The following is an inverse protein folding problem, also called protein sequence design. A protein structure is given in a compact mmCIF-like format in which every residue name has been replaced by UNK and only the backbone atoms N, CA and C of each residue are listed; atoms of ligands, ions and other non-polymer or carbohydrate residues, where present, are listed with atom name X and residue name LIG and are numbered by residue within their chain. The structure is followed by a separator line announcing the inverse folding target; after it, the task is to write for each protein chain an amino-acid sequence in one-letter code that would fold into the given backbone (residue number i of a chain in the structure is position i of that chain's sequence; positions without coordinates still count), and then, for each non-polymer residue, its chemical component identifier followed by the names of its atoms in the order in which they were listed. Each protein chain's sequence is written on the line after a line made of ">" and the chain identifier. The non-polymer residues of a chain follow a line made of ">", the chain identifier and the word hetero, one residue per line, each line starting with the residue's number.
data_IF_946040634654
#
_entry.id   IF_946040634654
#
_cell.length_a   1.000
_cell.length_b   1.000
_cell.length_c   1.000
_cell.angle_alpha   90.00
_cell.angle_beta   90.00
_cell.angle_gamma   90.00
#
_symmetry.space_group_name_H-M   'P 1'
#
loop_
_entity.id
_entity.type
_entity.pdbx_description
1 polymer ?
#
# COMPACT_ATOMS: atom_id res chain seq x y z
N UNK A 1 0.09 -34.25 10.24
CA UNK A 1 -0.61 -33.38 9.43
C UNK A 1 0.37 -32.08 9.47
N UNK A 2 1.39 -32.39 8.74
CA UNK A 2 2.26 -31.09 8.36
C UNK A 2 1.17 -29.91 7.80
N UNK A 3 0.80 -29.06 8.72
CA UNK A 3 0.32 -28.02 7.44
C UNK A 3 2.01 -27.11 7.51
N UNK A 4 2.37 -27.03 6.04
CA UNK A 4 3.53 -25.96 5.51
C UNK A 4 2.81 -24.43 5.49
N UNK A 5 3.15 -23.69 6.68
CA UNK A 5 2.93 -22.35 6.92
C UNK A 5 4.17 -21.72 5.92
N UNK A 6 3.53 -21.66 4.92
CA UNK A 6 3.95 -21.00 3.33
C UNK A 6 4.06 -19.50 3.63
N UNK A 7 4.97 -18.98 4.72
CA UNK A 7 4.91 -17.69 4.91
C UNK A 7 5.74 -16.96 3.76
N UNK A 8 5.20 -16.64 2.68
CA UNK A 8 5.54 -15.75 1.21
C UNK A 8 6.31 -14.35 2.54
N UNK A 9 7.13 -14.19 1.34
CA UNK A 9 8.34 -12.82 1.79
C UNK A 9 7.37 -11.87 1.92
N UNK A 10 7.17 -10.94 3.39
CA UNK A 10 6.62 -9.89 3.53
C UNK A 10 7.46 -8.65 2.50
N UNK A 11 6.76 -8.38 1.75
CA UNK A 11 7.62 -7.45 0.69
C UNK A 11 7.03 -6.19 1.52
N UNK A 12 8.21 -5.41 1.60
CA UNK A 12 8.02 -4.05 2.47
C UNK A 12 7.71 -2.95 0.93
N UNK A 13 6.51 -2.17 1.46
CA UNK A 13 6.18 -1.03 0.68
C UNK A 13 6.81 0.06 1.07
N UNK A 14 7.95 0.65 -0.03
CA UNK A 14 8.62 1.80 0.73
C UNK A 14 8.22 3.27 0.39
N UNK A 15 7.02 3.30 -1.12
CA UNK A 15 6.13 4.74 -1.38
C UNK A 15 5.00 4.50 -1.40
N UNK A 16 4.11 5.09 -0.89
CA UNK A 16 2.62 5.51 -0.77
C UNK A 16 2.49 6.66 -0.81
N UNK A 17 3.16 7.43 -1.42
CA UNK A 17 3.19 9.15 -1.70
C UNK A 17 2.73 9.40 -3.11
N UNK A 18 2.46 10.51 -3.62
CA UNK A 18 2.49 10.98 -4.77
C UNK A 18 3.39 11.50 -5.81
N UNK A 19 4.09 11.32 -6.45
CA UNK A 19 5.40 11.35 -7.01
C UNK A 19 5.11 12.41 -8.14
N UNK A 20 5.83 13.48 -8.03
CA UNK A 20 5.56 14.73 -8.65
C UNK A 20 6.97 15.94 -8.78
N UNK A 21 7.10 16.05 -9.95
CA UNK A 21 8.46 16.63 -10.61
C UNK A 21 9.56 16.08 -9.44
N UNK A 22 9.73 14.57 -9.88
CA UNK A 22 10.92 14.18 -8.90
C UNK A 22 10.76 13.91 -7.59
N UNK A 23 9.59 14.24 -6.66
CA UNK A 23 9.49 14.61 -5.33
C UNK A 23 8.20 13.62 -4.65
N UNK A 24 8.46 13.56 -3.75
CA UNK A 24 7.35 12.70 -2.93
C UNK A 24 6.41 13.80 -2.10
N UNK A 25 5.29 13.72 -2.23
CA UNK A 25 4.03 14.45 -1.72
C UNK A 25 3.21 14.02 -0.94
N UNK A 26 2.78 14.51 0.18
CA UNK A 26 1.25 13.56 0.65
C UNK A 26 0.33 14.04 -0.15
N UNK A 27 -1.27 14.00 -0.35
CA UNK A 27 -1.69 14.34 -0.91
C UNK A 27 -2.11 15.69 -0.04
N UNK A 28 -2.84 16.48 -1.17
CA UNK A 28 -2.98 18.13 -1.10
C UNK A 28 -4.24 18.30 0.14
N UNK A 29 -4.70 17.10 0.53
CA UNK A 29 -6.50 16.77 1.28
C UNK A 29 -5.77 16.45 2.43
N UNK A 30 -4.62 15.50 2.41
CA UNK A 30 -3.91 14.73 3.41
C UNK A 30 -4.59 13.47 3.99
N UNK A 31 -5.74 13.24 2.69
CA UNK A 31 -6.46 11.87 2.71
C UNK A 31 -5.36 10.80 1.54
N UNK A 32 -6.20 9.79 2.24
CA UNK A 32 -5.38 8.18 1.71
C UNK A 32 -6.50 6.88 1.45
N UNK A 33 -6.34 6.02 1.08
CA UNK A 33 -6.89 5.18 0.61
C UNK A 33 -6.32 3.48 0.85
N UNK A 34 -6.95 2.89 1.62
CA UNK A 34 -6.35 1.37 1.87
C UNK A 34 -6.42 0.57 0.34
N UNK A 35 -5.14 -0.38 -0.02
CA UNK A 35 -4.75 -1.27 -0.99
C UNK A 35 -5.36 -2.36 -0.13
N UNK A 36 -6.43 -3.15 -0.65
CA UNK A 36 -6.34 -4.45 -0.41
C UNK A 36 -6.04 -5.44 -1.54
N UNK A 37 -5.31 -6.82 -0.72
CA UNK A 37 -4.87 -7.58 -1.10
C UNK A 37 -6.21 -8.94 -1.83
N UNK A 38 -6.34 -8.70 -3.12
CA UNK A 38 -7.47 -9.64 -3.91
C UNK A 38 -7.36 -10.79 -3.45
N UNK A 39 -6.54 -11.46 -2.93
CA UNK A 39 -6.38 -13.03 -2.62
C UNK A 39 -7.03 -13.60 -0.92
N UNK A 40 -6.11 -12.40 -0.12
CA UNK A 40 -7.29 -12.65 1.08
C UNK A 40 -7.99 -11.46 1.79
N UNK A 41 -8.23 -10.55 1.10
CA UNK A 41 -9.30 -9.70 1.61
C UNK A 41 -8.80 -8.56 3.00
N UNK A 42 -7.28 -8.59 2.93
CA UNK A 42 -6.36 -7.86 3.41
C UNK A 42 -6.06 -6.49 3.53
N UNK A 43 -5.80 -5.47 4.21
CA UNK A 43 -4.97 -4.63 3.98
C UNK A 43 -3.74 -4.56 3.57
N UNK A 44 -3.15 -4.27 2.80
CA UNK A 44 -1.39 -4.50 2.34
C UNK A 44 -1.20 -2.69 3.26
N UNK A 45 -1.68 -1.80 2.59
CA UNK A 45 -1.21 -0.37 3.04
C UNK A 45 -2.24 1.43 2.71
N UNK A 46 -1.45 2.06 3.07
CA UNK A 46 -2.26 3.26 2.74
C UNK A 46 -1.69 3.87 1.90
N UNK A 47 -2.30 4.02 0.56
CA UNK A 47 -2.35 5.41 -0.23
C UNK A 47 -2.58 6.16 -0.64
N UNK A 48 -1.53 7.55 -0.78
CA UNK A 48 -1.72 9.24 -0.64
C UNK A 48 -3.01 9.22 -2.09
N UNK A 49 -4.47 9.57 -1.88
CA UNK A 49 -5.38 10.02 -2.32
C UNK A 49 -4.91 11.29 -3.45
N UNK A 50 -5.24 10.89 -4.94
CA UNK A 50 -5.03 12.26 -5.61
C UNK A 50 -6.49 13.31 -5.83
N UNK A 51 -6.13 13.87 -5.73
CA UNK A 51 -7.31 14.92 -5.72
C UNK A 51 -7.39 15.53 -7.34
N UNK A 52 -8.69 15.85 -7.36
CA UNK A 52 -9.16 16.16 -8.77
C UNK A 52 -8.85 17.62 -8.93
#
# INVERSE_FOLDING_TARGET
>A
MSSTDSKSPKVEIKYTQIFINNEWHKAANGRTFAVINPTTGEEICQVAEGTR
#
